data_IF_827003507358
#
_entry.id   IF_827003507358
#
_cell.length_a   1.000
_cell.length_b   1.000
_cell.length_c   1.000
_cell.angle_alpha   90.00
_cell.angle_beta   90.00
_cell.angle_gamma   90.00
#
_symmetry.space_group_name_H-M   'P 1'
#
loop_
_entity.id
_entity.type
_entity.pdbx_description
1 polymer ?
#
# COMPACT_ATOMS: atom_id res chain seq x y z
N UNK A 1 -21.38 20.93 -17.67
CA UNK A 1 -20.25 20.20 -17.06
C UNK A 1 -19.17 20.81 -17.58
N UNK A 2 -18.61 21.89 -16.67
CA UNK A 2 -17.88 22.31 -17.78
C UNK A 2 -16.18 21.95 -17.44
N UNK A 3 -15.56 21.95 -18.13
CA UNK A 3 -14.18 21.31 -18.05
C UNK A 3 -13.16 22.29 -17.66
N UNK A 4 -14.12 23.13 -17.80
CA UNK A 4 -12.46 24.28 -17.08
C UNK A 4 -12.30 24.04 -15.23
N UNK A 5 -13.44 24.05 -15.02
CA UNK A 5 -13.78 23.72 -13.43
C UNK A 5 -12.71 22.48 -13.08
N UNK A 6 -12.71 21.16 -13.97
CA UNK A 6 -11.87 19.98 -13.62
C UNK A 6 -10.29 20.27 -14.08
N UNK A 7 -10.18 21.45 -15.09
CA UNK A 7 -8.62 21.62 -15.40
C UNK A 7 -7.96 22.61 -14.16
N UNK A 8 -9.42 23.20 -13.83
CA UNK A 8 -8.94 23.82 -12.72
C UNK A 8 -8.74 23.20 -10.97
N UNK A 9 -9.31 22.08 -10.80
CA UNK A 9 -9.08 21.38 -9.86
C UNK A 9 -7.46 20.35 -9.92
N UNK A 10 -7.45 19.89 -11.46
CA UNK A 10 -6.13 19.42 -11.35
C UNK A 10 -5.34 20.40 -11.34
N UNK A 11 -4.89 21.51 -11.95
CA UNK A 11 -4.16 22.65 -11.74
C UNK A 11 -3.62 22.93 -10.32
N UNK A 12 -4.44 22.60 -9.00
CA UNK A 12 -4.05 22.80 -8.23
C UNK A 12 -3.74 21.74 -7.34
N UNK A 13 -2.77 20.86 -7.70
CA UNK A 13 -2.38 19.69 -7.12
C UNK A 13 -0.99 19.97 -6.43
N UNK A 14 -0.68 20.33 -5.54
CA UNK A 14 0.81 20.52 -4.81
C UNK A 14 1.67 19.66 -5.59
N UNK A 15 2.87 19.89 -5.61
CA UNK A 15 3.74 19.32 -6.85
C UNK A 15 3.88 17.73 -5.72
N UNK A 16 4.03 16.67 -5.98
CA UNK A 16 3.96 15.32 -5.11
C UNK A 16 5.40 15.56 -4.15
N UNK A 17 5.24 15.43 -2.75
CA UNK A 17 6.03 15.56 -2.27
C UNK A 17 7.01 14.05 -2.91
N UNK A 18 8.46 14.11 -2.22
CA UNK A 18 9.46 13.28 -2.39
C UNK A 18 9.36 11.89 -2.05
N UNK A 19 8.27 11.63 -0.73
CA UNK A 19 7.92 10.59 -0.28
C UNK A 19 6.80 10.06 -0.82
N UNK A 20 5.41 10.81 -1.86
CA UNK A 20 5.16 10.44 -2.82
C UNK A 20 5.17 9.69 -3.50
N UNK A 21 6.19 10.33 -4.39
CA UNK A 21 6.89 9.86 -5.27
C UNK A 21 7.42 8.55 -5.53
N UNK A 22 8.06 8.61 -4.31
CA UNK A 22 8.58 6.79 -3.95
C UNK A 22 7.88 6.32 -3.58
N UNK A 23 6.52 6.32 -2.89
CA UNK A 23 5.62 5.60 -2.70
C UNK A 23 4.89 4.95 -3.76
N UNK A 24 4.49 5.73 -4.90
CA UNK A 24 4.59 5.13 -6.27
C UNK A 24 5.06 3.99 -6.67
N UNK A 25 6.39 4.67 -6.67
CA UNK A 25 7.24 4.25 -7.39
C UNK A 25 7.66 2.44 -7.17
N UNK A 26 7.41 2.59 -5.36
CA UNK A 26 7.21 1.00 -4.62
C UNK A 26 6.41 0.27 -4.64
N UNK A 27 5.21 1.11 -4.84
CA UNK A 27 3.77 0.09 -5.02
C UNK A 27 3.98 -0.82 -6.19
N UNK A 28 4.19 0.15 -7.68
CA UNK A 28 4.42 -0.44 -8.64
C UNK A 28 5.61 -1.66 -8.18
N UNK A 29 6.93 -1.30 -8.37
CA UNK A 29 7.77 -2.45 -8.71
C UNK A 29 7.36 -3.20 -7.36
N UNK A 30 7.21 -3.16 -6.23
CA UNK A 30 6.67 -4.38 -5.36
C UNK A 30 5.75 -5.22 -5.79
N UNK A 31 4.31 -4.53 -6.51
CA UNK A 31 3.91 -5.49 -6.98
C UNK A 31 3.98 -6.48 -8.82
N UNK A 32 4.75 -5.86 -9.21
CA UNK A 32 5.28 -6.78 -9.91
C UNK A 32 6.21 -8.05 -9.71
N UNK A 33 7.12 -7.37 -8.60
CA UNK A 33 7.47 -8.72 -8.04
C UNK A 33 6.69 -9.58 -7.09
N UNK A 34 6.08 -9.05 -6.41
CA UNK A 34 5.07 -9.89 -5.72
C UNK A 34 4.31 -11.01 -6.96
N UNK A 35 3.94 -10.60 -8.35
CA UNK A 35 3.43 -11.48 -9.48
C UNK A 35 4.45 -12.37 -9.74
N UNK A 36 5.58 -11.76 -9.98
CA UNK A 36 6.69 -12.66 -10.46
C UNK A 36 8.14 -13.59 -10.41
N UNK A 37 8.34 -12.70 -9.27
CA UNK A 37 9.72 -12.67 -8.36
C UNK A 37 9.57 -13.44 -7.12
N UNK A 38 8.60 -13.59 -6.14
CA UNK A 38 8.14 -13.85 -5.20
C UNK A 38 7.78 -15.39 -5.29
N UNK A 39 8.74 -16.46 -4.85
CA UNK A 39 8.09 -17.79 -4.95
C UNK A 39 7.79 -18.47 -3.89
N UNK A 40 7.42 -17.75 -3.09
CA UNK A 40 6.11 -18.24 -1.69
C UNK A 40 4.16 -18.51 -1.76
N UNK A 41 4.41 -19.77 -1.66
CA UNK A 41 3.15 -20.09 -2.29
C UNK A 41 2.12 -19.37 -1.43
N UNK A 42 2.24 -18.76 -0.42
CA UNK A 42 1.91 -18.15 0.40
C UNK A 42 1.28 -16.45 0.00
N UNK A 43 2.02 -16.24 -0.48
CA UNK A 43 2.02 -14.74 -1.42
C UNK A 43 1.81 -14.88 -2.38
N UNK A 44 2.17 -15.68 -3.52
CA UNK A 44 2.43 -15.77 -4.52
C UNK A 44 0.77 -15.71 -5.75
N UNK A 45 0.34 -15.44 -6.58
CA UNK A 45 -1.07 -15.55 -6.68
C UNK A 45 -2.40 -14.21 -6.00
N UNK A 46 -2.16 -14.52 -4.15
CA UNK A 46 -2.88 -14.20 -3.14
C UNK A 46 -2.86 -12.69 -2.34
N UNK A 47 -1.77 -12.31 -2.78
CA UNK A 47 -1.51 -11.16 -2.28
C UNK A 47 -1.58 -10.18 -3.82
N UNK A 48 -2.67 -9.01 -2.97
CA UNK A 48 -2.71 -7.54 -3.94
C UNK A 48 -1.88 -6.22 -2.75
N UNK A 49 -1.43 -5.05 -3.87
CA UNK A 49 -0.42 -4.42 -2.87
C UNK A 49 -1.88 -3.12 -3.42
N UNK A 50 -2.36 -2.67 -2.11
CA UNK A 50 -3.37 -1.57 -2.41
C UNK A 50 -2.81 -0.15 -2.47
N UNK A 51 -2.43 0.17 -1.34
CA UNK A 51 -1.29 1.59 -1.21
C UNK A 51 -0.22 1.12 -0.25
N UNK A 52 0.54 2.91 -0.66
CA UNK A 52 2.12 2.84 -0.06
C UNK A 52 1.98 3.82 0.67
N UNK A 53 2.59 3.91 1.99
CA UNK A 53 2.85 4.94 2.60
C UNK A 53 4.40 5.28 2.83
N UNK A 54 4.94 6.30 2.81
CA UNK A 54 6.24 6.21 3.16
C UNK A 54 6.62 7.36 3.71
N UNK A 55 7.23 7.39 5.03
CA UNK A 55 7.05 8.24 6.10
C UNK A 55 8.56 9.66 5.40
N UNK A 56 8.15 10.65 5.89
CA UNK A 56 9.00 12.10 4.96
C UNK A 56 10.47 11.95 5.02
N UNK A 57 11.33 11.11 5.90
CA UNK A 57 12.50 10.62 5.84
C UNK A 57 12.57 9.25 5.00
N UNK A 58 12.18 8.82 4.05
CA UNK A 58 12.29 7.62 3.35
C UNK A 58 12.57 6.78 3.95
N UNK A 59 12.96 6.36 5.39
CA UNK A 59 13.22 5.22 6.22
C UNK A 59 12.20 3.74 5.83
N UNK A 60 10.88 4.28 6.00
CA UNK A 60 9.76 3.61 6.30
C UNK A 60 8.99 3.53 5.16
N UNK A 61 8.79 2.39 4.70
CA UNK A 61 7.54 2.57 3.63
C UNK A 61 6.59 1.09 4.20
N UNK A 62 5.18 1.86 4.40
CA UNK A 62 4.28 0.55 4.94
C UNK A 62 3.13 0.21 3.88
N UNK A 63 3.29 -0.53 3.52
CA UNK A 63 2.44 -1.63 2.43
C UNK A 63 1.08 -2.14 3.20
N UNK A 64 0.09 -1.23 2.49
CA UNK A 64 -1.38 -2.05 2.64
C UNK A 64 -1.85 -3.29 1.44
N UNK A 65 -1.90 -3.96 1.85
CA UNK A 65 -2.36 -5.40 0.84
C UNK A 65 -3.50 -5.77 1.56
N UNK A 66 -4.18 -6.60 0.68
CA UNK A 66 -5.09 -7.46 0.39
C UNK A 66 -4.54 -8.51 0.68
N UNK A 67 -5.49 -9.78 0.58
CA UNK A 67 -5.05 -11.27 0.47
C UNK A 67 -6.50 -11.85 0.51
N UNK A 68 -6.33 -12.65 -0.85
CA UNK A 68 -7.55 -13.57 -1.38
C UNK A 68 -7.72 -14.80 -0.34
N UNK A 69 -8.49 -15.19 0.17
CA UNK A 69 -8.39 -15.90 1.70
C UNK A 69 -9.21 -15.27 2.64
N UNK A 70 -9.46 -16.72 3.76
CA UNK A 70 -9.34 -16.59 4.71
C UNK A 70 -8.27 -15.82 6.33
N UNK A 71 -8.88 -16.01 7.28
CA UNK A 71 -7.82 -15.21 8.12
C UNK A 71 -6.75 -15.89 8.27
N UNK A 72 -6.81 -17.18 8.02
CA UNK A 72 -5.74 -18.09 8.16
C UNK A 72 -4.58 -17.67 6.88
N UNK A 73 -5.36 -17.55 5.29
CA UNK A 73 -4.17 -17.56 4.31
C UNK A 73 -3.64 -15.95 4.40
N UNK A 74 -4.56 -15.00 5.07
CA UNK A 74 -3.85 -13.74 5.33
C UNK A 74 -3.01 -13.48 6.46
N UNK A 75 -2.87 -14.35 7.22
CA UNK A 75 -1.66 -14.44 8.36
C UNK A 75 -0.32 -14.93 7.78
N UNK A 76 -0.94 -16.16 7.40
CA UNK A 76 0.22 -16.50 6.18
C UNK A 76 0.97 -16.05 5.05
N UNK A 77 0.54 -14.96 4.22
CA UNK A 77 0.98 -14.19 3.49
C UNK A 77 1.51 -13.18 4.37
N UNK A 78 0.94 -12.62 5.00
CA UNK A 78 1.81 -11.56 6.11
C UNK A 78 3.15 -12.34 6.73
N UNK A 79 3.10 -13.48 6.96
CA UNK A 79 4.57 -13.82 7.14
C UNK A 79 5.35 -14.34 6.14
N UNK A 80 4.30 -14.32 5.13
CA UNK A 80 5.67 -15.17 3.55
C UNK A 80 6.05 -13.29 3.22
N UNK A 81 5.15 -12.36 3.33
CA UNK A 81 6.13 -11.27 2.73
C UNK A 81 7.19 -10.60 3.31
N UNK A 82 6.91 -11.16 5.29
CA UNK A 82 7.74 -10.27 5.84
C UNK A 82 9.23 -11.25 5.71
N UNK A 83 9.22 -12.22 5.78
CA UNK A 83 10.25 -13.44 5.49
C UNK A 83 10.55 -12.45 4.06
N UNK A 84 10.22 -12.55 3.01
CA UNK A 84 10.40 -12.04 1.08
C UNK A 84 10.84 -10.66 1.29
N UNK A 85 10.54 -9.96 2.20
CA UNK A 85 10.55 -8.12 2.58
C UNK A 85 12.30 -7.63 2.38
N UNK A 86 13.40 -8.71 2.71
CA UNK A 86 14.62 -8.59 2.50
C UNK A 86 14.94 -9.35 0.97
N UNK A 87 14.61 -9.95 0.06
CA UNK A 87 14.77 -10.36 -1.28
C UNK A 87 14.18 -9.00 -2.03
N UNK A 88 13.05 -8.99 -1.72
CA UNK A 88 12.26 -7.62 -2.28
C UNK A 88 13.45 -6.09 -1.96
N UNK A 89 13.45 -5.87 -0.77
CA UNK A 89 14.35 -4.45 -0.92
C UNK A 89 16.04 -5.10 -1.31
N UNK A 90 16.50 -5.96 -1.61
CA UNK A 90 17.45 -6.18 -1.74
C UNK A 90 17.87 -6.06 -4.14
N UNK A 91 16.22 -6.88 -4.54
CA UNK A 91 16.29 -6.36 -6.03
C UNK A 91 15.59 -4.85 -5.96
N UNK A 92 14.92 -4.30 -5.35
CA UNK A 92 14.34 -2.33 -5.03
C UNK A 92 16.20 -2.26 -5.29
N UNK A 93 16.97 -2.66 -4.56
CA UNK A 93 18.17 -1.64 -4.43
C UNK A 93 18.96 -1.87 -5.95
N UNK A 94 18.62 -2.69 -6.29
CA UNK A 94 19.74 -3.14 -8.01
C UNK A 94 18.45 -2.14 -9.14
N UNK A 95 17.51 -2.14 -8.75
CA UNK A 95 16.43 -1.73 -10.24
C UNK A 95 16.59 0.06 -9.67
N UNK A 96 16.10 0.23 -8.53
CA UNK A 96 15.84 2.13 -8.35
C UNK A 96 17.40 2.77 -7.87
N UNK A 97 17.51 3.46 -8.51
CA UNK A 97 18.76 4.73 -7.95
C UNK A 97 18.36 5.24 -6.65
N UNK A 98 17.97 4.89 -6.17
CA UNK A 98 18.27 5.09 -4.75
C UNK A 98 19.52 4.80 -3.64
N UNK A 99 19.93 5.90 -2.38
CA UNK A 99 20.81 6.24 -1.64
C UNK A 99 21.02 4.68 -0.82
N UNK A 100 18.94 4.56 -0.39
CA UNK A 100 18.54 3.73 0.94
C UNK A 100 17.38 3.46 0.48
N UNK A 101 17.04 2.20 0.51
CA UNK A 101 15.96 1.49 0.44
C UNK A 101 15.12 1.63 1.72
N UNK A 102 14.30 1.62 1.85
CA UNK A 102 12.83 2.26 3.18
C UNK A 102 12.67 0.45 3.63
N UNK A 103 12.89 0.39 4.60
CA UNK A 103 12.37 -0.95 5.48
C UNK A 103 10.59 -1.12 4.89
N UNK A 104 10.32 -2.12 4.87
CA UNK A 104 9.04 -2.28 4.36
C UNK A 104 8.64 -3.45 5.15
N UNK A 105 7.39 -2.63 5.56
CA UNK A 105 6.24 -3.24 6.14
C UNK A 105 4.74 -2.91 5.48
N UNK A 106 4.54 -4.53 6.09
CA UNK A 106 3.05 -5.21 5.35
C UNK A 106 1.90 -5.54 6.08
N UNK A 107 1.21 -4.45 6.10
CA UNK A 107 -0.23 -4.94 6.47
C UNK A 107 -1.58 -4.94 5.52
N UNK A 108 -2.30 -5.89 6.79
CA UNK A 108 -3.61 -6.11 5.85
C UNK A 108 -4.10 -4.75 6.05
N UNK A 109 -5.22 -4.66 4.76
CA UNK A 109 -6.03 -3.29 4.15
C UNK A 109 -7.14 -3.31 5.46
N UNK A 110 -6.87 -2.34 6.48
CA UNK A 110 -7.89 -2.74 7.43
C UNK A 110 -9.63 -1.09 6.93
N UNK A 111 -9.10 -0.76 6.03
CA UNK A 111 -9.72 0.15 5.50
C UNK A 111 -10.97 -0.04 5.28
N UNK A 112 -11.97 -1.02 4.84
CA UNK A 112 -12.89 -1.62 5.18
C UNK A 112 -13.76 -1.45 6.72
N UNK A 113 -12.92 -2.71 7.94
CA UNK A 113 -13.81 -2.25 8.64
C UNK A 113 -13.42 -0.85 9.65
N UNK A 114 -12.69 0.05 9.26
CA UNK A 114 -12.33 1.12 9.53
C UNK A 114 -14.11 2.20 8.97
N UNK A 115 -14.17 2.15 7.95
CA UNK A 115 -15.37 2.62 7.29
C UNK A 115 -16.89 1.93 8.01
N UNK A 116 -16.88 0.46 8.22
CA UNK A 116 -18.13 0.50 9.19
C UNK A 116 -18.44 0.85 10.35
N UNK A 117 -16.84 1.21 10.79
CA UNK A 117 -17.14 1.77 12.41
C UNK A 117 -17.56 2.94 12.13
N UNK A 118 -16.94 3.97 11.33
CA UNK A 118 -17.52 5.20 11.24
C UNK A 118 -18.96 5.12 10.66
N UNK A 119 -19.24 4.43 9.49
CA UNK A 119 -21.00 4.07 9.33
C UNK A 119 -21.62 4.21 10.72
N UNK A 120 -21.16 2.96 11.18
CA UNK A 120 -21.54 3.15 12.51
C UNK A 120 -22.00 3.82 13.55
N UNK A 121 -20.92 4.51 13.86
CA UNK A 121 -20.76 5.77 14.58
C UNK A 121 -21.53 6.95 14.50
N UNK A 122 -21.94 7.41 12.65
CA UNK A 122 -22.37 8.42 12.15
C UNK A 122 -23.48 7.85 12.32
N UNK A 123 -24.34 6.69 11.96
CA UNK A 123 -25.96 6.16 12.45
C UNK A 123 -26.33 6.87 14.07
N UNK A 124 -25.76 6.20 15.04
CA UNK A 124 -25.89 6.57 16.66
C UNK A 124 -26.29 7.96 16.05
N UNK A 125 -25.46 9.23 16.02
CA UNK A 125 -25.77 10.53 15.74
C UNK A 125 -26.80 11.07 15.22
N UNK A 126 -27.28 10.00 14.27
CA UNK A 126 -28.15 10.66 13.47
C UNK A 126 -29.79 9.79 13.79
N UNK A 127 -29.77 9.15 14.85
CA UNK A 127 -30.51 8.54 15.52
C UNK A 127 -31.25 8.95 16.98
N UNK A 128 -30.05 9.87 17.29
CA UNK A 128 -29.89 10.29 19.19
C UNK A 128 -30.51 12.08 18.79
N UNK A 129 -30.77 12.65 17.59
CA UNK A 129 -31.47 13.92 17.34
C UNK A 129 -32.86 14.14 16.60
#
# INVERSE_FOLDING_TARGET
MDYEIFEGLLSRQPAFSRSERVADLLKEEVARMLLSEVKDPRVQGLVTVISVKVTKDLRHANFSVSVIGGLKEERAAIKGLDKASGFIRRSLGKRLRMRRIPELHFRLDETLKAQEKIEGLLRKIHEEG
#
